data_IF_678729360094
#
_entry.id   IF_678729360094
#
_cell.length_a   1.000
_cell.length_b   1.000
_cell.length_c   1.000
_cell.angle_alpha   90.00
_cell.angle_beta   90.00
_cell.angle_gamma   90.00
#
_symmetry.space_group_name_H-M   'P 1'
#
loop_
_entity.id
_entity.type
_entity.pdbx_description
1 polymer ?
#
# COMPACT_ATOMS: atom_id res chain seq x y z
N UNK A 1 -8.65 18.92 16.04
CA UNK A 1 -10.47 18.93 15.57
C UNK A 1 -10.57 20.13 13.71
N UNK A 2 -9.83 20.77 14.12
CA UNK A 2 -9.46 21.60 12.74
C UNK A 2 -9.13 21.07 11.41
N UNK A 3 -8.29 20.62 11.04
CA UNK A 3 -7.39 19.75 10.35
C UNK A 3 -8.50 18.51 9.78
N UNK A 4 -8.93 17.91 10.46
CA UNK A 4 -10.03 16.63 10.21
C UNK A 4 -10.88 16.80 9.89
N UNK A 5 -11.72 18.14 10.39
CA UNK A 5 -12.67 18.65 9.99
C UNK A 5 -12.77 19.68 8.45
N UNK A 6 -11.62 20.24 8.55
CA UNK A 6 -10.99 20.58 7.32
C UNK A 6 -11.00 19.54 5.86
N UNK A 7 -10.35 18.12 6.48
CA UNK A 7 -10.11 17.20 5.75
C UNK A 7 -11.37 16.22 5.12
N UNK A 8 -12.35 16.25 6.11
CA UNK A 8 -14.07 15.91 5.85
C UNK A 8 -14.41 16.57 4.72
N UNK A 9 -14.18 18.31 5.11
CA UNK A 9 -15.03 19.27 4.27
C UNK A 9 -14.33 19.45 3.14
N UNK A 10 -13.00 19.08 2.73
CA UNK A 10 -12.04 19.17 1.36
C UNK A 10 -12.64 17.38 0.38
N UNK A 11 -12.88 16.82 1.32
CA UNK A 11 -13.48 15.67 0.92
C UNK A 11 -14.74 15.71 0.22
N UNK A 12 -15.95 16.25 1.22
CA UNK A 12 -16.90 16.24 0.65
C UNK A 12 -17.42 17.79 -0.10
N UNK A 13 -16.05 18.58 -0.30
CA UNK A 13 -16.09 19.87 -1.25
C UNK A 13 -16.43 19.93 -2.97
N UNK A 14 -15.89 18.27 -3.55
CA UNK A 14 -15.84 17.83 -4.28
C UNK A 14 -17.51 17.88 -4.73
N UNK A 15 -18.60 17.17 -3.74
CA UNK A 15 -19.45 17.08 -4.21
C UNK A 15 -20.77 18.66 -3.79
N UNK A 16 -20.31 19.35 -3.33
CA UNK A 16 -20.56 20.64 -2.79
C UNK A 16 -20.53 21.86 -3.99
N UNK A 17 -19.08 21.54 -4.87
CA UNK A 17 -18.64 22.76 -6.09
C UNK A 17 -19.10 21.31 -7.24
N UNK A 18 -19.71 20.69 -7.12
CA UNK A 18 -20.47 19.95 -8.67
C UNK A 18 -21.83 21.32 -9.19
N UNK A 19 -21.38 21.61 -10.26
CA UNK A 19 -22.40 22.63 -10.82
C UNK A 19 -23.50 21.00 -11.72
N UNK A 20 -24.28 21.69 -12.43
CA UNK A 20 -25.30 21.11 -12.76
C UNK A 20 -24.61 20.48 -14.18
N UNK A 21 -23.75 20.40 -14.88
CA UNK A 21 -22.77 20.23 -15.54
C UNK A 21 -22.62 18.68 -14.88
N UNK A 22 -22.27 17.44 -15.75
CA UNK A 22 -22.00 16.41 -15.02
C UNK A 22 -20.53 15.98 -14.86
N UNK A 23 -19.64 16.90 -15.09
CA UNK A 23 -18.23 17.02 -14.80
C UNK A 23 -17.72 17.48 -13.54
N UNK A 24 -17.73 16.54 -12.24
CA UNK A 24 -17.49 16.71 -11.06
C UNK A 24 -15.69 16.44 -11.97
N UNK A 25 -14.67 17.42 -11.20
CA UNK A 25 -13.35 16.47 -11.10
C UNK A 25 -13.22 15.54 -10.06
N UNK A 26 -12.55 14.59 -10.10
CA UNK A 26 -12.85 13.51 -9.11
C UNK A 26 -11.68 14.25 -7.65
N UNK A 27 -12.40 13.57 -6.75
CA UNK A 27 -11.70 14.24 -5.32
C UNK A 27 -10.26 13.97 -5.08
N UNK A 28 -9.97 12.74 -5.55
CA UNK A 28 -8.58 12.85 -6.11
C UNK A 28 -7.69 14.25 -6.52
N UNK A 29 -7.80 14.96 -7.52
CA UNK A 29 -7.66 16.09 -8.57
C UNK A 29 -7.37 17.14 -7.34
N UNK A 30 -8.63 17.23 -6.25
CA UNK A 30 -8.70 18.34 -6.02
C UNK A 30 -7.68 18.17 -4.52
N UNK A 31 -7.91 17.03 -3.98
CA UNK A 31 -6.80 16.99 -2.36
C UNK A 31 -5.70 16.75 -2.34
N UNK A 32 -5.44 15.89 -3.59
CA UNK A 32 -3.80 15.80 -3.92
C UNK A 32 -2.88 17.19 -4.08
N UNK A 33 -3.57 18.36 -4.77
CA UNK A 33 -2.95 18.99 -5.25
C UNK A 33 -3.03 20.50 -3.91
N UNK A 34 -3.93 20.36 -3.27
CA UNK A 34 -4.22 21.18 -2.23
C UNK A 34 -2.96 21.27 -0.70
N UNK A 35 -2.59 22.73 -1.24
CA UNK A 35 -1.18 22.45 -0.01
C UNK A 35 -1.64 22.27 1.17
N UNK A 36 -2.53 22.29 1.89
CA UNK A 36 -3.09 21.77 3.51
C UNK A 36 -3.08 20.44 3.57
N UNK A 37 -2.90 19.63 2.37
CA UNK A 37 -3.44 18.27 1.87
C UNK A 37 -1.65 17.81 2.43
N UNK A 38 -0.90 18.34 1.93
CA UNK A 38 0.79 18.37 1.27
C UNK A 38 1.21 17.66 2.89
N UNK A 39 0.85 18.26 3.96
CA UNK A 39 1.76 17.55 4.99
C UNK A 39 0.88 16.16 5.88
N UNK A 40 0.18 15.81 5.05
CA UNK A 40 -0.59 14.32 5.42
C UNK A 40 -0.19 13.45 4.07
N UNK A 41 0.95 13.87 3.56
CA UNK A 41 1.63 12.80 2.76
C UNK A 41 2.63 13.01 2.46
N UNK A 42 3.58 12.54 3.50
CA UNK A 42 5.07 12.76 3.95
C UNK A 42 5.03 11.88 4.90
N UNK A 43 5.44 10.54 3.91
CA UNK A 43 5.09 8.86 5.16
C UNK A 43 5.86 9.03 6.26
N UNK A 44 7.79 9.58 5.89
CA UNK A 44 8.26 9.31 6.96
C UNK A 44 8.87 9.20 8.35
N UNK A 45 7.64 9.74 8.58
CA UNK A 45 7.73 9.71 9.83
C UNK A 45 6.90 8.78 10.69
N UNK A 46 6.23 8.11 9.78
CA UNK A 46 5.46 6.97 9.78
C UNK A 46 6.70 5.37 9.79
N UNK A 47 7.21 5.72 8.73
CA UNK A 47 8.07 4.69 8.37
C UNK A 47 9.21 4.24 9.65
N UNK A 48 9.82 5.52 10.11
CA UNK A 48 10.68 5.49 10.64
C UNK A 48 10.76 5.04 11.92
N UNK A 49 9.33 4.85 12.34
CA UNK A 49 8.81 4.39 13.32
C UNK A 49 9.16 3.24 14.09
N UNK A 50 9.74 2.86 15.05
CA UNK A 50 10.30 1.85 15.44
C UNK A 50 8.85 0.81 16.01
N UNK A 51 7.50 1.21 16.19
CA UNK A 51 6.28 0.67 15.89
C UNK A 51 6.36 -0.41 14.88
N UNK A 52 5.97 -1.27 15.44
CA UNK A 52 5.26 -2.13 14.38
C UNK A 52 4.08 -2.29 13.88
N UNK A 53 3.84 -2.70 12.43
CA UNK A 53 2.99 -2.04 11.63
C UNK A 53 2.47 -3.45 10.76
N UNK A 54 1.09 -3.06 10.93
CA UNK A 54 0.02 -4.50 10.64
C UNK A 54 -0.25 -3.98 8.92
N UNK A 55 -0.03 -4.52 8.06
CA UNK A 55 -1.05 -4.64 6.96
C UNK A 55 -2.65 -4.77 6.94
N UNK A 56 -3.48 -3.97 7.13
CA UNK A 56 -5.07 -3.68 7.07
C UNK A 56 -6.08 -4.41 5.74
N UNK A 57 -5.72 -3.33 4.90
CA UNK A 57 -5.97 -3.61 3.69
C UNK A 57 -5.21 -3.68 2.43
N UNK A 58 -5.49 -4.82 1.37
CA UNK A 58 -4.44 -4.49 0.27
C UNK A 58 -5.61 -4.68 -0.84
N UNK A 59 -5.08 -4.85 -2.19
CA UNK A 59 -6.10 -4.93 -3.44
C UNK A 59 -6.39 -6.02 -3.34
N UNK A 60 -7.49 -6.75 -3.93
CA UNK A 60 -7.89 -8.17 -3.97
C UNK A 60 -6.73 -8.52 -5.37
N UNK A 61 -6.13 -9.35 -5.33
CA UNK A 61 -4.90 -9.96 -6.00
C UNK A 61 -5.04 -11.63 -5.74
N UNK A 62 -5.43 -11.84 -6.74
CA UNK A 62 -5.56 -13.84 -6.91
C UNK A 62 -4.28 -14.71 -6.37
N UNK A 63 -3.13 -14.34 -6.32
CA UNK A 63 -2.11 -14.79 -5.79
C UNK A 63 -2.03 -14.49 -4.16
N UNK A 64 -2.97 -14.29 -3.27
CA UNK A 64 -2.58 -13.87 -2.30
C UNK A 64 -3.63 -13.97 -1.51
N UNK A 65 -4.25 -14.98 -1.93
CA UNK A 65 -5.91 -15.44 -1.17
C UNK A 65 -5.35 -16.49 0.06
N UNK A 66 -4.21 -17.03 0.11
CA UNK A 66 -3.47 -17.84 0.88
C UNK A 66 -2.26 -17.00 1.99
N UNK A 67 -2.38 -15.42 2.39
CA UNK A 67 -1.52 -15.26 2.83
C UNK A 67 -2.38 -14.44 3.80
N UNK A 68 -1.83 -14.26 5.25
CA UNK A 68 -2.23 -13.60 6.63
C UNK A 68 -1.00 -13.11 7.18
N UNK A 69 -1.50 -12.21 8.34
CA UNK A 69 -0.61 -11.63 9.11
C UNK A 69 0.22 -11.06 8.35
N UNK A 70 0.47 -9.67 7.70
CA UNK A 70 1.44 -9.33 6.93
C UNK A 70 1.83 -8.23 7.54
N UNK A 71 3.07 -8.36 8.60
CA UNK A 71 3.41 -7.50 9.33
C UNK A 71 4.80 -6.45 8.63
N UNK A 72 5.12 -4.92 9.10
CA UNK A 72 6.63 -4.43 8.95
C UNK A 72 6.71 -3.99 10.14
N UNK A 73 8.14 -4.71 10.75
CA UNK A 73 9.14 -4.75 11.62
C UNK A 73 10.31 -3.86 11.31
N UNK A 74 10.98 -2.83 12.12
CA UNK A 74 11.82 -2.10 11.88
C UNK A 74 13.52 -2.73 12.08
N UNK A 75 13.79 -2.99 11.53
CA UNK A 75 15.08 -3.40 11.60
C UNK A 75 16.35 -2.47 11.79
N UNK A 76 16.77 -1.31 10.66
CA UNK A 76 17.44 -0.10 11.03
C UNK A 76 16.61 1.31 10.58
N UNK A 77 17.05 2.26 11.33
CA UNK A 77 16.80 3.79 11.02
C UNK A 77 17.91 4.23 11.00
N UNK A 78 18.71 4.43 9.92
CA UNK A 78 20.12 5.19 9.43
C UNK A 78 19.68 6.94 9.01
N UNK A 79 19.72 7.84 10.33
CA UNK A 79 19.55 8.62 9.79
C UNK A 79 20.35 9.38 9.27
N UNK A 80 22.36 9.11 9.03
CA UNK A 80 23.09 9.36 8.06
C UNK A 80 22.59 9.50 6.62
N UNK A 81 22.27 8.10 6.35
CA UNK A 81 22.16 7.79 4.77
C UNK A 81 20.74 7.97 4.70
N UNK A 82 19.99 8.41 5.68
CA UNK A 82 18.17 8.74 5.57
C UNK A 82 17.34 7.70 4.95
N UNK A 83 18.07 5.93 5.02
CA UNK A 83 17.26 5.04 4.53
C UNK A 83 17.08 4.26 5.55
N UNK A 84 15.56 3.80 5.58
CA UNK A 84 15.17 2.79 6.57
C UNK A 84 14.92 1.14 5.94
N UNK A 85 15.46 0.69 6.59
CA UNK A 85 15.65 -0.72 6.46
C UNK A 85 14.66 -1.60 7.51
N UNK A 86 13.13 -2.42 6.52
CA UNK A 86 12.10 -2.78 7.20
C UNK A 86 12.20 -4.38 6.90
N UNK A 87 11.83 -5.34 7.60
CA UNK A 87 11.51 -7.02 7.92
C UNK A 87 9.68 -6.70 7.31
N UNK A 88 9.48 -7.00 6.43
CA UNK A 88 8.04 -7.57 5.63
C UNK A 88 8.06 -9.10 6.23
N UNK A 89 7.49 -9.20 6.98
CA UNK A 89 6.92 -10.73 7.06
C UNK A 89 5.04 -10.96 6.71
N UNK A 90 5.33 -12.06 6.46
CA UNK A 90 3.60 -12.73 6.18
C UNK A 90 3.14 -14.32 6.37
N UNK A 91 2.41 -14.82 7.02
CA UNK A 91 1.71 -16.15 7.49
C UNK A 91 1.28 -16.71 6.19
N UNK A 92 1.70 -17.76 5.70
CA UNK A 92 0.82 -18.81 4.60
C UNK A 92 0.25 -20.02 4.98
N UNK A 93 -1.01 -19.59 4.73
CA UNK A 93 -2.31 -20.51 5.09
C UNK A 93 -1.90 -22.02 4.52
N UNK A 94 -1.68 -22.69 4.82
CA UNK A 94 -1.25 -24.01 4.83
C UNK A 94 -1.38 -25.10 5.62
N UNK A 95 -1.83 -26.41 5.55
CA UNK A 95 -1.67 -27.35 6.42
C UNK A 95 -0.70 -26.93 7.65
N UNK A 96 0.39 -27.00 7.52
CA UNK A 96 1.54 -26.41 8.84
C UNK A 96 1.51 -24.62 8.10
N UNK A 97 1.02 -23.84 9.15
CA UNK A 97 1.09 -22.38 9.25
C UNK A 97 2.86 -22.12 9.05
N UNK A 98 3.36 -21.74 7.75
CA UNK A 98 4.55 -21.43 7.94
C UNK A 98 4.93 -19.95 7.91
N UNK A 99 5.70 -19.46 8.11
CA UNK A 99 6.29 -17.78 8.04
C UNK A 99 7.44 -17.45 6.82
N UNK A 100 7.32 -16.76 5.87
CA UNK A 100 7.99 -15.79 5.12
C UNK A 100 8.17 -14.67 5.63
N UNK A 101 9.54 -13.87 4.89
CA UNK A 101 9.83 -12.47 4.46
C UNK A 101 11.03 -12.21 3.78
N UNK A 102 11.00 -10.95 3.90
CA UNK A 102 11.57 -10.17 3.04
C UNK A 102 12.40 -8.80 3.81
N UNK A 103 13.70 -8.56 3.58
CA UNK A 103 14.00 -7.64 3.72
C UNK A 103 13.94 -6.29 2.88
N UNK A 104 13.70 -5.08 3.18
CA UNK A 104 13.08 -4.06 2.43
C UNK A 104 13.84 -2.96 2.89
N UNK A 105 15.10 -2.28 2.12
CA UNK A 105 15.11 -0.46 1.96
C UNK A 105 14.36 -0.05 1.54
N UNK A 106 13.52 0.84 2.43
CA UNK A 106 13.03 2.09 1.92
C UNK A 106 13.66 3.78 1.88
N UNK A 107 13.66 4.01 0.55
CA UNK A 107 14.73 5.32 0.02
C UNK A 107 13.23 6.70 -0.35
N UNK A 108 13.88 7.46 0.06
CA UNK A 108 13.33 9.23 -0.19
C UNK A 108 13.74 8.75 -2.26
N UNK A 109 11.79 9.41 -2.68
CA UNK A 109 12.21 9.81 -4.09
C UNK A 109 12.97 11.02 -4.01
N UNK A 110 13.64 11.68 -4.72
CA UNK A 110 14.24 13.23 -5.15
C UNK A 110 13.37 14.00 -5.65
N UNK A 111 12.29 13.32 -5.96
CA UNK A 111 11.33 14.38 -7.08
C UNK A 111 9.77 14.82 -6.39
N UNK A 112 9.96 14.10 -5.35
CA UNK A 112 8.47 14.31 -4.48
C UNK A 112 8.49 13.46 -3.18
N UNK A 113 8.18 14.58 -2.13
CA UNK A 113 8.37 13.65 -0.58
C UNK A 113 7.21 12.92 -0.48
N UNK A 114 6.11 12.43 -1.22
CA UNK A 114 4.97 11.70 -0.91
C UNK A 114 5.19 10.40 -1.56
N UNK A 115 6.74 10.30 -2.16
CA UNK A 115 7.02 9.03 -2.82
C UNK A 115 8.00 8.57 -2.14
N UNK A 116 8.34 6.89 -2.29
CA UNK A 116 9.19 6.59 -1.78
C UNK A 116 9.11 5.13 -2.46
N UNK A 117 10.55 4.46 -2.67
CA UNK A 117 10.95 3.11 -3.27
C UNK A 117 11.14 2.09 -2.18
N UNK A 118 10.38 1.31 -2.20
CA UNK A 118 11.21 -0.28 -0.89
C UNK A 118 11.98 -0.51 -2.25
N UNK A 119 13.05 -1.46 -1.66
CA UNK A 119 13.63 -2.30 -2.67
C UNK A 119 14.35 -3.66 -1.96
N UNK A 120 14.39 -4.48 -2.05
CA UNK A 120 15.14 -6.04 -1.60
C UNK A 120 16.35 -5.51 -1.06
N UNK A 121 16.44 -6.00 0.13
CA UNK A 121 18.07 -5.93 0.32
C UNK A 121 18.82 -6.55 -0.34
N UNK A 122 19.05 -7.89 -1.48
CA UNK A 122 19.11 -8.16 -2.12
C UNK A 122 19.67 -7.79 -3.58
N UNK A 123 18.77 -6.78 -3.73
CA UNK A 123 18.94 -5.95 -4.89
C UNK A 123 18.01 -6.44 -6.08
N UNK A 124 17.31 -7.66 -5.87
CA UNK A 124 16.60 -7.93 -6.57
C UNK A 124 14.83 -7.42 -7.47
N UNK A 125 14.42 -6.60 -6.18
CA UNK A 125 13.21 -6.23 -7.08
C UNK A 125 13.45 -4.67 -5.84
N UNK A 126 12.10 -3.74 -6.44
CA UNK A 126 12.11 -2.74 -5.71
C UNK A 126 10.40 -2.54 -6.38
N UNK A 127 9.55 -1.46 -5.67
CA UNK A 127 8.14 -1.04 -5.56
C UNK A 127 8.26 0.45 -5.37
N UNK A 128 7.88 1.39 -6.08
CA UNK A 128 7.46 2.56 -6.23
C UNK A 128 6.29 2.85 -5.14
N UNK A 129 6.18 4.05 -4.42
CA UNK A 129 4.49 4.01 -3.55
C UNK A 129 4.34 5.52 -3.62
N UNK A 130 3.07 5.99 -3.46
CA UNK A 130 2.96 6.99 -3.29
C UNK A 130 2.27 7.48 -2.58
N UNK A 131 2.41 7.96 -1.78
CA UNK A 131 1.63 8.07 -0.48
C UNK A 131 0.45 9.28 -0.87
N UNK A 132 -0.92 8.36 -0.64
CA UNK A 132 -1.87 9.07 -0.08
C UNK A 132 -2.16 10.15 1.14
N UNK A 133 -1.96 9.59 2.01
CA UNK A 133 -2.47 9.56 3.40
C UNK A 133 -1.84 8.99 4.37
N UNK A 134 -1.35 10.17 5.44
CA UNK A 134 -0.28 9.43 6.59
C UNK A 134 -0.97 10.85 7.77
N UNK A 135 -0.77 9.62 8.83
CA UNK A 135 -1.27 10.39 10.42
C UNK A 135 -0.37 9.76 11.30
N UNK A 136 -0.32 10.16 12.71
CA UNK A 136 0.31 9.21 13.93
C UNK A 136 -0.79 7.57 14.13
N UNK A 137 -1.46 7.05 13.16
CA UNK A 137 -2.17 5.99 13.34
C UNK A 137 -1.81 4.82 11.99
N UNK A 138 -2.07 5.17 11.30
CA UNK A 138 -2.45 4.97 9.56
C UNK A 138 -1.00 5.64 8.74
N UNK A 139 -1.11 4.59 7.47
CA UNK A 139 -0.13 5.07 6.49
C UNK A 139 -1.09 4.63 5.46
N UNK A 140 -1.55 5.48 3.88
CA UNK A 140 -2.35 4.98 3.26
C UNK A 140 -1.20 4.93 2.09
N UNK A 141 -0.67 3.82 1.00
CA UNK A 141 -0.08 4.08 0.02
C UNK A 141 -0.62 3.36 -1.20
N UNK A 142 -0.27 4.32 -2.51
CA UNK A 142 -0.77 3.68 -3.54
C UNK A 142 0.11 2.88 -4.14
N UNK A 143 0.31 1.51 -5.10
CA UNK A 143 1.55 1.20 -5.71
C UNK A 143 1.50 2.44 -7.22
N UNK A 144 3.11 2.55 -7.48
CA UNK A 144 2.95 3.55 -8.47
C UNK A 144 2.25 2.64 -9.99
N UNK A 145 1.78 3.53 -10.99
CA UNK A 145 0.77 3.10 -11.93
C UNK A 145 1.95 2.66 -13.33
N UNK A 146 3.46 3.01 -12.81
CA UNK A 146 4.44 2.34 -13.85
C UNK A 146 4.79 0.91 -13.36
N UNK A 147 4.05 0.34 -12.53
CA UNK A 147 4.47 -1.00 -11.78
C UNK A 147 3.29 -1.76 -12.47
N UNK A 148 1.81 -1.41 -12.20
CA UNK A 148 1.07 -2.08 -12.32
C UNK A 148 -0.29 -1.79 -12.90
N UNK A 149 -0.26 -0.62 -13.86
CA UNK A 149 -0.86 0.18 -14.77
C UNK A 149 -2.01 0.28 -14.53
N UNK A 150 -2.31 0.26 -13.39
CA UNK A 150 -4.02 0.51 -12.33
C UNK A 150 -3.86 1.60 -11.25
N UNK A 151 -4.81 2.59 -11.40
CA UNK A 151 -5.13 3.76 -11.06
C UNK A 151 -5.06 4.01 -9.48
N UNK A 152 -5.42 2.57 -8.55
CA UNK A 152 -6.46 2.82 -7.72
C UNK A 152 -5.90 1.13 -6.71
N UNK A 153 -4.84 0.34 -6.88
CA UNK A 153 -4.29 -0.50 -5.97
C UNK A 153 -3.13 0.22 -4.95
N UNK A 154 -4.32 0.38 -3.38
CA UNK A 154 -3.20 0.66 -2.43
C UNK A 154 -3.34 0.07 -1.20
N UNK A 155 -2.30 -0.07 -0.07
CA UNK A 155 -2.42 -0.66 0.91
C UNK A 155 -2.51 0.22 2.18
N UNK A 156 -3.18 0.04 2.93
CA UNK A 156 -3.37 0.68 4.49
C UNK A 156 -2.25 -0.15 5.51
N UNK A 157 -1.53 0.62 6.03
CA UNK A 157 -0.80 -0.02 6.83
C UNK A 157 -1.60 0.91 8.05
N UNK A 158 -1.03 0.05 9.28
CA UNK A 158 -1.63 0.84 10.49
C UNK A 158 -0.14 0.38 11.44
N UNK A 159 -0.53 1.24 12.43
CA UNK A 159 0.31 0.60 13.58
C UNK A 159 -0.27 -0.37 15.22
N UNK A 160 0.63 -1.35 15.12
CA UNK A 160 -0.16 -2.37 16.40
C UNK A 160 -0.66 -1.56 17.65
N UNK A 161 -0.39 -0.23 17.81
CA UNK A 161 -1.28 0.39 19.16
C UNK A 161 -3.05 0.90 18.82
N UNK A 162 -2.78 1.16 17.56
CA UNK A 162 -4.34 1.40 16.87
C UNK A 162 -5.18 0.21 16.11
N UNK A 163 -4.55 -1.00 16.23
CA UNK A 163 -5.29 -2.30 15.59
C UNK A 163 -6.72 -2.35 16.76
N UNK A 164 -7.07 -1.91 17.66
CA UNK A 164 -8.30 -2.17 17.95
C UNK A 164 -9.07 -0.88 17.87
N UNK A 165 -8.64 0.49 17.31
CA UNK A 165 -9.30 1.39 17.04
C UNK A 165 -9.87 1.60 15.59
N UNK A 166 -11.09 1.59 15.68
CA UNK A 166 -12.05 1.63 14.25
C UNK A 166 -11.82 2.38 13.20
N UNK A 167 -10.46 3.32 13.29
CA UNK A 167 -9.61 3.63 12.28
C UNK A 167 -10.57 4.80 11.26
N UNK A 168 -11.79 4.99 11.61
CA UNK A 168 -12.91 5.44 10.35
C UNK A 168 -12.59 6.23 9.69
N UNK A 169 -11.26 7.40 9.81
CA UNK A 169 -10.81 8.41 9.00
C UNK A 169 -9.58 7.34 7.62
N UNK A 170 -9.08 6.93 8.18
CA UNK A 170 -8.25 5.74 7.40
C UNK A 170 -9.15 5.28 6.46
N UNK A 171 -10.12 4.62 6.97
CA UNK A 171 -11.07 3.84 6.27
C UNK A 171 -11.82 4.61 5.04
N UNK A 172 -12.37 5.82 5.27
CA UNK A 172 -13.09 6.77 4.85
C UNK A 172 -12.03 7.14 3.94
N UNK A 173 -10.92 7.81 4.34
CA UNK A 173 -10.01 8.04 3.07
C UNK A 173 -9.47 7.21 1.97
N UNK A 174 -9.46 5.56 2.36
CA UNK A 174 -9.28 4.71 1.42
C UNK A 174 -10.04 4.13 0.33
N UNK A 175 -11.68 3.98 1.25
CA UNK A 175 -12.41 4.18 0.33
C UNK A 175 -12.62 5.41 -0.57
N UNK A 176 -12.47 6.38 -0.51
CA UNK A 176 -12.67 7.77 -1.46
C UNK A 176 -11.18 7.80 -2.44
N UNK A 177 -10.02 7.09 -2.30
CA UNK A 177 -9.17 7.19 -3.18
C UNK A 177 -8.69 6.26 -3.90
N UNK A 178 -9.48 4.85 -3.39
CA UNK A 178 -8.57 3.66 -3.93
C UNK A 178 -9.99 3.02 -4.46
N UNK A 179 -9.55 1.17 -4.68
CA UNK A 179 -10.53 0.33 -5.06
C UNK A 179 -10.86 0.53 -3.99
N UNK A 180 -12.33 0.07 -3.98
CA UNK A 180 -13.41 -0.35 -3.24
C UNK A 180 -13.72 -2.09 -3.11
N UNK A 181 -13.19 -2.66 -4.11
CA UNK A 181 -12.51 -4.02 -4.34
C UNK A 181 -10.81 -4.17 -3.95
N UNK A 182 -11.22 -4.81 -2.43
CA UNK A 182 -10.20 -4.93 -1.21
C UNK A 182 -10.25 -6.09 -0.42
N UNK A 183 -9.11 -6.48 0.05
CA UNK A 183 -9.15 -7.92 0.85
C UNK A 183 -8.90 -6.93 2.17
N UNK A 184 -9.92 -7.08 3.61
CA UNK A 184 -9.26 -6.59 4.89
C UNK A 184 -8.84 -7.80 5.74
N UNK A 185 -7.94 -7.85 5.89
CA UNK A 185 -6.68 -8.93 6.42
C UNK A 185 -7.01 -9.11 7.82
N UNK A 186 -7.79 -8.30 9.10
CA UNK A 186 -8.45 -7.72 10.06
C UNK A 186 -6.99 -8.68 11.25
N UNK A 187 -6.22 -7.78 10.97
CA UNK A 187 -4.64 -8.21 11.88
C UNK A 187 -4.84 -7.71 13.09
N UNK A 188 -4.81 -8.96 13.95
CA UNK A 188 -4.68 -8.90 15.40
C UNK A 188 -3.46 -8.96 15.69
N UNK A 189 -3.12 -8.48 17.16
CA UNK A 189 -2.51 -8.24 17.34
C UNK A 189 -1.55 -9.63 17.65
N UNK A 190 -0.10 -9.86 17.75
CA UNK A 190 0.58 -11.06 17.66
C UNK A 190 0.14 -12.16 16.63
N UNK A 191 -0.58 -11.62 15.92
CA UNK A 191 -0.70 -13.22 14.68
C UNK A 191 0.01 -14.01 14.32
N UNK A 192 0.97 -13.82 14.68
CA UNK A 192 2.56 -13.65 14.22
C UNK A 192 3.20 -14.94 14.88
N UNK A 193 2.50 -14.94 16.39
CA UNK A 193 2.99 -15.77 17.53
C UNK A 193 2.77 -17.42 17.37
N UNK A 194 3.73 -18.42 17.42
CA UNK A 194 3.17 -19.57 17.64
C UNK A 194 3.48 -20.70 15.81
N UNK A 195 3.69 -19.38 15.11
CA UNK A 195 4.06 -20.41 13.64
C UNK A 195 5.23 -20.06 13.21
N UNK A 196 5.48 -21.64 12.86
CA UNK A 196 7.13 -21.85 12.06
C UNK A 196 7.26 -20.54 11.17
N UNK A 197 9.15 -20.21 11.90
CA UNK A 197 9.63 -19.73 10.34
C UNK A 197 10.30 -20.83 10.14
N UNK A 198 10.08 -20.16 8.17
CA UNK A 198 10.46 -21.23 7.47
C UNK A 198 11.93 -20.99 7.11
N UNK A 199 12.79 -21.89 7.61
CA UNK A 199 14.12 -22.19 7.88
C UNK A 199 14.53 -22.36 6.62
N UNK A 200 15.41 -20.95 5.97
CA UNK A 200 15.91 -20.66 4.44
C UNK A 200 16.88 -22.11 4.12
N UNK A 201 16.63 -22.61 3.40
CA UNK A 201 17.89 -23.89 2.69
C UNK A 201 17.61 -23.14 1.49
N UNK A 202 18.61 -22.52 0.71
CA UNK A 202 18.29 -22.10 -0.93
C UNK A 202 18.84 -23.18 -1.51
N UNK A 203 17.08 -23.32 -2.14
CA UNK A 203 16.71 -24.73 -3.28
C UNK A 203 16.10 -23.76 -4.22
N UNK A 204 17.04 -23.85 -5.51
CA UNK A 204 17.17 -22.69 -6.42
C UNK A 204 15.45 -23.21 -7.38
N UNK A 205 14.79 -22.83 -7.82
CA UNK A 205 13.55 -23.11 -8.21
C UNK A 205 12.23 -22.69 -7.30
N UNK A 206 11.62 -21.69 -7.32
CA UNK A 206 10.33 -21.13 -7.45
C UNK A 206 10.14 -19.64 -6.91
N UNK A 207 10.43 -18.94 -7.90
CA UNK A 207 10.30 -17.29 -8.12
C UNK A 207 9.21 -17.22 -8.89
N UNK A 208 8.11 -17.19 -9.14
CA UNK A 208 7.10 -16.60 -9.78
C UNK A 208 6.15 -15.52 -8.67
N UNK A 209 6.47 -13.93 -9.19
CA UNK A 209 5.85 -12.65 -8.90
C UNK A 209 5.14 -12.78 -7.99
N UNK A 210 5.73 -12.43 -6.99
CA UNK A 210 5.14 -12.43 -5.17
C UNK A 210 4.29 -11.11 -5.28
N UNK A 211 4.57 -10.02 -6.37
CA UNK A 211 3.88 -8.81 -6.06
C UNK A 211 3.63 -7.92 -7.32
N UNK A 212 3.23 -9.06 -8.54
CA UNK A 212 2.60 -8.30 -9.74
C UNK A 212 1.60 -9.23 -10.10
N UNK A 213 0.65 -8.46 -10.32
CA UNK A 213 -0.86 -9.68 -10.68
C UNK A 213 0.02 -9.94 -11.75
N UNK A 214 0.00 -11.39 -12.52
CA UNK A 214 0.26 -12.04 -13.70
C UNK A 214 -0.30 -11.34 -14.95
N UNK A 215 0.19 -10.74 -15.58
CA UNK A 215 0.17 -9.86 -17.11
C UNK A 215 0.20 -11.05 -17.66
N UNK A 216 -0.43 -11.88 -17.95
CA UNK A 216 -0.47 -13.24 -18.96
C UNK A 216 -1.92 -13.99 -19.50
N UNK A 217 -2.73 -13.24 -19.31
CA UNK A 217 -3.64 -13.65 -20.04
C UNK A 217 -5.36 -12.73 -21.26
N UNK A 218 -4.70 -10.94 -20.96
CA UNK A 218 -6.04 -10.77 -21.45
C UNK A 218 -5.30 -10.17 -22.97
N UNK A 219 -3.96 -10.30 -23.12
CA UNK A 219 -3.22 -9.65 -23.90
C UNK A 219 -3.67 -10.66 -25.65
N UNK A 220 -4.57 -11.40 -25.37
CA UNK A 220 -4.68 -12.60 -26.85
C UNK A 220 -6.23 -12.07 -27.24
N UNK A 221 -6.98 -10.87 -26.90
CA UNK A 221 -8.36 -10.96 -27.05
C UNK A 221 -8.64 -9.82 -28.23
N UNK A 222 -7.44 -8.96 -28.02
CA UNK A 222 -7.48 -7.46 -28.79
C UNK A 222 -6.62 -7.93 -30.28
N UNK A 223 -6.16 -8.92 -30.82
CA UNK A 223 -5.86 -9.33 -32.25
C UNK A 223 -6.31 -9.82 -33.33
N UNK A 224 -7.65 -10.16 -32.84
CA UNK A 224 -8.46 -10.61 -33.87
C UNK A 224 -10.07 -10.07 -33.97
N UNK A 225 -9.69 -8.72 -34.49
CA UNK A 225 -10.80 -7.82 -35.44
C UNK A 225 -10.18 -6.86 -36.08
N UNK A 226 -9.31 -7.34 -37.59
CA UNK A 226 -9.12 -6.15 -38.24
C UNK A 226 -10.17 -5.97 -38.67
N UNK A 227 -10.72 -4.46 -38.92
CA UNK A 227 -11.69 -3.96 -40.27
C UNK A 227 -10.71 -3.05 -40.14
N UNK A 228 -10.25 -2.84 -41.61
CA UNK A 228 -10.08 -1.62 -42.53
C UNK A 228 -10.94 -0.91 -43.16
N UNK A 229 -10.47 0.74 -43.14
CA UNK A 229 -11.03 1.99 -43.88
C UNK A 229 -12.34 1.83 -44.26
N UNK A 230 -12.91 2.83 -43.96
CA UNK A 230 -12.71 4.23 -44.95
C UNK A 230 -12.97 5.46 -44.23
#
# INVERSE_FOLDING_TARGET
MKTFLSLMIAALFPFVKCTSSCECPAPENILLGDSNFLLFRNPWRFLQSAERLYLKYMPHLKDFDNINCIISDLITNDSTSGSVERNVSWTILSETAERDFINVELEKSYKSYSEFTASEVDGHRSWDFNTVYVDTKCLIVKLSQTLTGKTRLCLLWVKEKYLENPLRHCRFLYDVFCSWNRDDLRPTKDCDKGVGKKVTRPTKAENQSFWYPSTSQDSKLFKENGISRD
#
